data_IF_995191798747
#
_entry.id   IF_995191798747
#
_cell.length_a   1.000
_cell.length_b   1.000
_cell.length_c   1.000
_cell.angle_alpha   90.00
_cell.angle_beta   90.00
_cell.angle_gamma   90.00
#
_symmetry.space_group_name_H-M   'P 1'
#
loop_
_entity.id
_entity.type
_entity.pdbx_description
1 polymer ?
#
# COMPACT_ATOMS: atom_id res chain seq x y z
N UNK A 1 6.75 17.09 9.82
CA UNK A 1 8.77 16.04 9.40
C UNK A 1 8.62 15.63 7.60
N UNK A 2 9.61 15.90 7.44
CA UNK A 2 9.83 15.57 5.90
C UNK A 2 10.55 13.80 5.74
N UNK A 3 10.41 13.44 4.62
CA UNK A 3 10.80 12.23 4.84
C UNK A 3 12.08 12.03 4.39
N UNK A 4 12.66 10.98 4.58
CA UNK A 4 13.78 10.84 4.88
C UNK A 4 14.38 11.02 2.93
N UNK A 5 15.57 11.36 3.18
CA UNK A 5 16.08 11.01 1.24
C UNK A 5 16.02 10.13 0.91
N UNK A 6 15.52 10.20 -0.54
CA UNK A 6 15.26 9.08 -1.16
C UNK A 6 13.62 8.24 -1.16
N UNK A 7 13.04 8.67 -0.31
CA UNK A 7 11.89 8.56 -0.27
C UNK A 7 10.53 9.35 -0.38
N UNK A 8 9.82 8.85 -1.33
CA UNK A 8 8.47 9.88 -1.74
C UNK A 8 7.14 9.54 -1.65
N UNK A 9 6.56 10.46 -1.06
CA UNK A 9 4.74 10.24 -0.95
C UNK A 9 4.41 10.37 -2.40
N UNK A 10 3.45 9.27 -2.60
CA UNK A 10 2.29 9.06 -3.78
C UNK A 10 0.92 8.88 -2.77
N UNK A 11 0.00 9.56 -3.21
CA UNK A 11 -1.21 9.74 -3.18
C UNK A 11 -2.61 8.63 -4.07
N UNK A 12 -1.52 7.08 -4.07
CA UNK A 12 -2.01 6.86 -4.95
C UNK A 12 -2.20 5.39 -4.49
N UNK A 13 -3.09 4.13 -4.09
CA UNK A 13 -2.96 3.12 -3.50
C UNK A 13 -2.16 2.61 -4.17
N UNK A 14 -1.04 1.32 -3.69
CA UNK A 14 -0.33 0.35 -3.89
C UNK A 14 -1.07 -0.61 -4.96
N UNK A 15 -0.30 -1.72 -5.87
CA UNK A 15 -1.23 -2.59 -6.42
C UNK A 15 -1.59 -3.89 -5.15
N UNK A 16 -2.62 -3.97 -6.30
CA UNK A 16 -3.64 -5.57 -4.93
C UNK A 16 -2.29 -6.40 -4.72
N UNK A 17 -1.16 -6.75 -5.68
CA UNK A 17 0.09 -7.79 -4.98
C UNK A 17 0.70 -7.34 -3.79
N UNK A 18 0.93 -5.92 -3.85
CA UNK A 18 1.81 -5.33 -3.43
C UNK A 18 1.66 -4.88 -2.13
N UNK A 19 -0.06 -4.70 -1.91
CA UNK A 19 -1.08 -4.46 -0.87
C UNK A 19 -0.14 -5.95 0.20
N UNK A 20 -1.10 -6.94 -0.63
CA UNK A 20 -0.89 -7.82 -0.26
C UNK A 20 -0.07 -8.34 0.69
N UNK A 21 1.62 -8.29 0.11
CA UNK A 21 3.12 -9.03 0.28
C UNK A 21 3.21 -7.63 1.36
N UNK A 22 3.62 -6.16 1.37
CA UNK A 22 3.47 -5.30 2.21
C UNK A 22 2.52 -5.78 3.80
N UNK A 23 1.59 -6.57 3.69
CA UNK A 23 0.57 -6.82 4.74
C UNK A 23 1.32 -7.81 5.60
N UNK A 24 1.52 -9.06 4.71
CA UNK A 24 2.50 -10.13 5.35
C UNK A 24 3.42 -9.87 5.99
N UNK A 25 4.67 -9.29 5.14
CA UNK A 25 5.66 -8.49 5.69
C UNK A 25 5.77 -7.46 6.81
N UNK A 26 4.49 -7.29 7.25
CA UNK A 26 4.56 -6.00 8.16
C UNK A 26 3.95 -6.78 9.45
N UNK A 27 3.77 -8.38 8.98
CA UNK A 27 3.19 -9.22 10.67
C UNK A 27 1.64 -9.06 10.63
N UNK A 28 0.99 -8.53 9.31
CA UNK A 28 -0.68 -8.45 9.79
C UNK A 28 -0.72 -9.69 8.75
N UNK A 29 -2.08 -9.81 8.84
CA UNK A 29 -2.78 -10.67 8.90
C UNK A 29 -2.88 -10.66 7.28
N UNK A 30 -2.96 -11.61 5.87
CA UNK A 30 -2.96 -11.79 4.38
C UNK A 30 -4.68 -11.49 4.80
N UNK A 31 -4.79 -10.46 3.25
CA UNK A 31 -5.85 -10.46 2.25
C UNK A 31 -5.76 -10.98 0.95
N UNK A 32 -7.27 -11.71 0.76
CA UNK A 32 -7.07 -12.55 -0.25
C UNK A 32 -7.21 -11.44 -1.59
N UNK A 33 -6.59 -12.05 -2.59
CA UNK A 33 -6.49 -11.26 -3.91
C UNK A 33 -8.01 -10.50 -3.97
N UNK A 34 -9.42 -11.05 -3.84
CA UNK A 34 -10.59 -10.27 -4.02
C UNK A 34 -10.52 -9.29 -3.16
N UNK A 35 -10.55 -9.42 -2.27
CA UNK A 35 -11.06 -8.61 -0.82
C UNK A 35 -10.06 -7.15 -1.07
N UNK A 36 -8.77 -7.21 -1.92
CA UNK A 36 -7.52 -6.04 -2.08
C UNK A 36 -8.29 -5.83 -3.10
N UNK A 37 -8.55 -6.17 -4.40
CA UNK A 37 -9.25 -5.71 -5.46
C UNK A 37 -10.73 -4.96 -5.57
N UNK A 38 -11.17 -5.59 -4.83
CA UNK A 38 -12.62 -4.62 -4.17
C UNK A 38 -12.15 -3.25 -3.47
N UNK A 39 -11.50 -3.64 -2.41
CA UNK A 39 -11.20 -2.65 -1.06
C UNK A 39 -10.23 -1.37 -1.70
N UNK A 40 -8.91 -1.60 -2.09
CA UNK A 40 -8.74 -0.80 -2.91
C UNK A 40 -8.76 0.33 -3.80
N UNK A 41 -9.93 0.17 -4.56
CA UNK A 41 -10.52 1.04 -5.50
C UNK A 41 -11.51 2.08 -5.25
N UNK A 42 -12.07 1.82 -3.78
CA UNK A 42 -12.93 1.98 -2.64
C UNK A 42 -12.16 2.63 -2.19
N UNK A 43 -10.86 3.23 -1.52
CA UNK A 43 -10.74 3.52 -0.79
C UNK A 43 -10.40 5.09 -0.36
N UNK A 44 -10.80 6.09 0.21
CA UNK A 44 -11.46 7.33 0.26
C UNK A 44 -10.32 7.88 -0.19
N UNK A 45 -9.12 7.57 0.85
CA UNK A 45 -7.98 8.25 0.28
C UNK A 45 -6.41 7.55 1.12
N UNK A 46 -5.74 7.30 0.10
CA UNK A 46 -4.61 6.75 0.23
C UNK A 46 -3.30 7.40 0.20
N UNK A 47 -2.25 6.60 0.91
CA UNK A 47 -0.75 7.17 0.59
C UNK A 47 0.23 5.89 -0.03
N UNK A 48 1.16 6.10 -0.50
CA UNK A 48 2.11 5.10 -0.40
C UNK A 48 3.73 5.69 -0.72
N UNK A 49 4.17 4.95 0.40
CA UNK A 49 5.54 5.53 0.74
C UNK A 49 6.27 4.89 -0.91
N UNK A 50 7.61 5.52 -1.56
CA UNK A 50 7.76 4.25 -2.39
C UNK A 50 9.85 5.25 -2.27
N UNK A 51 10.50 4.17 -2.49
CA UNK A 51 12.12 4.29 -2.49
C UNK A 51 12.10 5.00 -4.08
N UNK A 52 12.87 5.83 -4.49
CA UNK A 52 12.57 5.81 -5.77
C UNK A 52 14.69 6.40 -6.78
#
# INVERSE_FOLDING_TARGET
MPLPDGLQCFHVPPAVEEYRALRVAAGLSPKSEQAAALGLPNTVFSVCIRQS
#
